data_IF_234559763542
#
_entry.id   IF_234559763542
#
_cell.length_a   1.000
_cell.length_b   1.000
_cell.length_c   1.000
_cell.angle_alpha   90.00
_cell.angle_beta   90.00
_cell.angle_gamma   90.00
#
_symmetry.space_group_name_H-M   'P 1'
#
loop_
_entity.id
_entity.type
_entity.pdbx_description
1 polymer ?
#
# COMPACT_ATOMS: atom_id res chain seq x y z
N UNK A 1 -18.64 -13.24 -24.55
CA UNK A 1 -17.33 -13.71 -25.13
C UNK A 1 -15.78 -14.60 -24.27
N UNK A 2 -15.70 -15.41 -24.66
CA UNK A 2 -14.96 -16.39 -23.77
C UNK A 2 -13.75 -16.12 -24.88
N UNK A 3 -12.18 -15.68 -23.88
CA UNK A 3 -11.31 -15.58 -24.72
C UNK A 3 -10.18 -16.40 -24.11
N UNK A 4 -9.52 -17.21 -24.89
CA UNK A 4 -8.10 -18.07 -24.40
C UNK A 4 -6.53 -17.28 -24.94
N UNK A 5 -5.92 -17.17 -23.62
CA UNK A 5 -4.87 -16.42 -24.12
C UNK A 5 -3.85 -17.68 -23.41
N UNK A 6 -2.65 -18.03 -24.13
CA UNK A 6 -1.80 -18.93 -24.20
C UNK A 6 -0.39 -17.88 -23.58
N UNK A 7 0.53 -18.27 -22.44
CA UNK A 7 1.29 -17.72 -22.03
C UNK A 7 2.15 -18.80 -21.29
N UNK A 8 3.35 -18.02 -21.37
CA UNK A 8 4.48 -18.91 -20.70
C UNK A 8 4.84 -18.69 -18.84
N UNK A 9 4.43 -17.77 -18.64
CA UNK A 9 3.87 -17.60 -17.27
C UNK A 9 2.89 -16.77 -16.76
N UNK A 10 2.23 -17.05 -15.58
CA UNK A 10 1.16 -16.21 -15.38
C UNK A 10 1.39 -15.49 -13.57
N UNK A 11 0.79 -14.25 -13.58
CA UNK A 11 1.44 -13.81 -12.66
C UNK A 11 -0.27 -13.65 -11.72
N UNK A 12 -1.13 -14.47 -10.64
CA UNK A 12 -2.14 -13.82 -10.08
C UNK A 12 -2.17 -12.85 -8.92
N UNK A 13 -3.00 -11.63 -9.17
CA UNK A 13 -2.68 -10.34 -7.85
C UNK A 13 -4.13 -9.92 -7.94
N UNK A 14 -5.35 -10.58 -7.14
CA UNK A 14 -6.76 -10.85 -7.61
C UNK A 14 -6.93 -9.86 -6.38
N UNK A 15 -6.32 -9.08 -5.37
CA UNK A 15 -6.34 -8.45 -4.48
C UNK A 15 -7.70 -8.85 -3.05
N UNK A 16 -9.04 -8.21 -3.33
CA UNK A 16 -9.83 -8.70 -2.31
C UNK A 16 -10.78 -9.10 -3.18
N UNK A 17 -10.61 -9.34 -4.48
CA UNK A 17 -11.80 -9.72 -5.51
C UNK A 17 -12.10 -11.22 -5.44
N UNK A 18 -11.64 -12.06 -5.16
CA UNK A 18 -11.99 -13.78 -5.08
C UNK A 18 -12.97 -13.95 -4.39
N UNK A 19 -13.72 -14.17 -4.62
CA UNK A 19 -15.19 -13.99 -3.94
C UNK A 19 -15.16 -13.37 -2.73
N UNK A 20 -15.00 -12.10 -3.35
CA UNK A 20 -15.53 -10.95 -2.80
C UNK A 20 -16.77 -11.03 -2.03
N UNK A 21 -16.96 -10.32 -0.82
CA UNK A 21 -18.09 -10.12 0.04
C UNK A 21 -18.29 -9.29 0.66
N UNK A 22 -18.59 -8.03 0.50
CA UNK A 22 -19.09 -6.65 1.58
C UNK A 22 -19.64 -6.92 1.97
N UNK A 23 -19.73 -6.03 3.21
CA UNK A 23 -20.04 -6.18 4.20
C UNK A 23 -21.13 -4.38 5.27
N UNK A 24 -21.96 -3.81 4.86
CA UNK A 24 -22.58 -2.78 5.47
C UNK A 24 -24.11 -3.25 6.34
N UNK A 25 -23.38 -2.75 7.61
CA UNK A 25 -24.11 -3.47 8.64
C UNK A 25 -24.97 -4.74 8.36
N UNK A 26 -26.24 -5.36 8.24
CA UNK A 26 -26.28 -6.74 8.28
C UNK A 26 -26.95 -7.43 6.82
N UNK A 27 -26.58 -5.95 5.93
CA UNK A 27 -26.53 -6.75 4.51
C UNK A 27 -25.22 -6.73 4.23
N UNK A 28 -25.10 -7.59 3.09
CA UNK A 28 -24.06 -8.20 2.34
C UNK A 28 -24.34 -7.75 0.80
N UNK A 29 -23.27 -7.93 0.30
CA UNK A 29 -23.40 -7.79 -0.87
C UNK A 29 -21.57 -8.48 -2.37
N UNK A 30 -22.09 -8.98 -3.09
CA UNK A 30 -20.87 -9.88 -3.52
C UNK A 30 -19.89 -8.45 -4.24
N UNK A 31 -19.09 -8.83 -3.82
CA UNK A 31 -18.00 -7.85 -4.81
C UNK A 31 -16.83 -7.60 -4.07
N UNK A 32 -15.49 -7.46 -4.70
CA UNK A 32 -14.26 -7.07 -4.55
C UNK A 32 -13.66 -5.75 -3.80
N UNK A 33 -14.96 -4.95 -4.34
CA UNK A 33 -14.58 -3.65 -3.79
C UNK A 33 -16.18 -2.77 -4.72
N UNK A 34 -16.92 -1.97 -3.61
CA UNK A 34 -18.06 -1.47 -3.94
C UNK A 34 -18.43 -0.40 -5.46
N UNK A 35 -18.98 -0.93 -6.10
CA UNK A 35 -19.32 -1.07 -7.62
C UNK A 35 -18.51 -2.04 -8.62
N UNK A 36 -17.81 -2.93 -7.97
CA UNK A 36 -17.03 -3.90 -9.37
C UNK A 36 -17.71 -5.15 -8.67
N UNK A 37 -17.78 -6.43 -9.06
CA UNK A 37 -17.91 -7.24 -9.37
C UNK A 37 -16.81 -8.03 -8.77
N UNK A 38 -17.40 -9.60 -8.09
CA UNK A 38 -16.44 -10.37 -7.61
C UNK A 38 -15.76 -10.76 -8.90
N UNK A 39 -14.41 -11.99 -8.14
CA UNK A 39 -13.72 -13.21 -9.07
C UNK A 39 -14.20 -14.15 -8.34
N UNK A 40 -14.29 -14.96 -9.41
CA UNK A 40 -14.72 -16.58 -8.90
C UNK A 40 -13.73 -17.79 -9.31
N UNK A 41 -12.59 -16.91 -9.56
CA UNK A 41 -11.25 -17.55 -9.71
C UNK A 41 -10.92 -18.83 -8.82
N UNK A 42 -11.30 -18.18 -7.50
CA UNK A 42 -11.22 -19.24 -6.33
C UNK A 42 -11.42 -20.59 -6.97
N UNK A 43 -12.77 -20.67 -7.46
CA UNK A 43 -13.17 -21.75 -7.82
C UNK A 43 -12.13 -23.31 -8.83
N UNK A 44 -11.63 -22.26 -9.83
CA UNK A 44 -10.52 -22.65 -10.51
C UNK A 44 -9.40 -23.34 -9.79
N UNK A 45 -8.92 -22.40 -8.54
CA UNK A 45 -7.94 -22.73 -7.91
C UNK A 45 -8.40 -23.93 -6.92
N UNK A 46 -9.50 -24.13 -6.57
CA UNK A 46 -10.00 -25.23 -6.23
C UNK A 46 -9.80 -26.38 -6.79
N UNK A 47 -10.28 -27.20 -7.89
CA UNK A 47 -10.39 -27.38 -9.06
C UNK A 47 -8.89 -27.92 -9.10
N UNK A 48 -8.11 -27.07 -9.28
CA UNK A 48 -6.48 -27.30 -9.24
C UNK A 48 -5.98 -27.69 -8.29
N UNK A 49 -6.72 -27.80 -7.02
CA UNK A 49 -6.43 -28.75 -5.84
C UNK A 49 -5.24 -27.83 -5.18
N UNK A 50 -5.55 -26.47 -5.22
CA UNK A 50 -5.10 -25.19 -4.33
C UNK A 50 -5.91 -25.23 -2.94
N UNK A 51 -5.23 -24.92 -1.55
CA UNK A 51 -5.88 -24.70 -0.33
C UNK A 51 -5.96 -23.22 -0.53
N UNK A 52 -7.52 -22.48 -0.16
CA UNK A 52 -8.10 -21.87 0.05
C UNK A 52 -8.56 -20.91 1.37
N UNK A 53 -8.44 -20.01 1.60
CA UNK A 53 -8.73 -19.48 2.89
C UNK A 53 -9.14 -18.08 2.66
N UNK A 54 -10.22 -17.62 4.03
CA UNK A 54 -10.61 -16.37 3.95
C UNK A 54 -10.18 -15.42 5.36
N UNK A 55 -9.69 -14.36 4.26
CA UNK A 55 -9.46 -13.34 5.41
C UNK A 55 -10.46 -12.19 5.22
N UNK A 56 -10.31 -11.08 5.87
CA UNK A 56 -11.37 -9.37 6.16
C UNK A 56 -10.45 -8.80 5.78
N UNK A 57 -11.11 -7.68 5.44
CA UNK A 57 -10.72 -6.41 5.56
C UNK A 57 -11.70 -5.48 5.71
N UNK A 58 -11.25 -4.13 5.78
CA UNK A 58 -12.15 -2.60 5.98
C UNK A 58 -11.78 -1.70 5.30
N UNK A 59 -12.65 -0.63 4.99
CA UNK A 59 -12.32 0.52 4.48
C UNK A 59 -13.01 1.84 5.02
N UNK A 60 -12.67 2.83 5.41
CA UNK A 60 -13.62 3.44 6.06
C UNK A 60 -14.70 4.19 4.42
N UNK A 61 -15.78 5.44 5.20
CA UNK A 61 -16.37 6.25 3.88
C UNK A 61 -15.72 6.83 3.60
N UNK A 62 -15.88 7.46 1.80
CA UNK A 62 -15.65 8.63 1.78
C UNK A 62 -16.36 9.49 1.56
N UNK A 63 -15.90 10.77 1.67
CA UNK A 63 -16.95 12.20 1.70
C UNK A 63 -16.60 13.23 0.59
N UNK A 64 -17.11 14.04 0.86
CA UNK A 64 -17.22 15.22 -0.24
C UNK A 64 -15.93 16.04 0.72
N UNK A 65 -14.99 16.52 -0.14
CA UNK A 65 -14.34 17.83 0.51
C UNK A 65 -14.80 18.65 0.77
N UNK A 66 -15.65 19.34 -0.07
CA UNK A 66 -16.42 20.54 0.22
C UNK A 66 -17.80 20.96 1.16
N UNK A 67 -17.64 19.73 1.60
CA UNK A 67 -18.51 18.95 3.31
C UNK A 67 -17.31 19.23 4.41
N UNK A 68 -16.33 19.65 4.20
CA UNK A 68 -15.29 19.29 5.58
C UNK A 68 -15.23 21.37 5.88
N UNK A 69 -15.45 21.04 7.06
CA UNK A 69 -14.26 22.20 7.62
C UNK A 69 -13.49 22.19 8.26
N UNK A 70 -12.29 22.54 6.99
CA UNK A 70 -10.71 22.72 7.35
C UNK A 70 -10.74 23.41 8.29
N UNK A 71 -11.01 25.02 8.84
CA UNK A 71 -11.25 25.21 10.27
C UNK A 71 -11.16 24.71 11.74
N UNK A 72 -11.51 23.62 11.65
CA UNK A 72 -11.53 22.64 13.05
C UNK A 72 -10.59 21.49 13.03
N UNK A 73 -9.78 21.74 11.85
CA UNK A 73 -8.99 20.30 11.32
C UNK A 73 -7.69 20.63 11.68
N UNK A 74 -6.25 20.14 11.69
CA UNK A 74 -4.99 19.96 12.01
C UNK A 74 -4.43 20.03 10.22
N UNK A 75 -3.53 21.33 9.89
CA UNK A 75 -3.24 20.91 8.51
C UNK A 75 -1.92 19.92 8.70
N UNK A 76 -1.77 18.84 8.12
CA UNK A 76 -0.19 17.97 8.42
C UNK A 76 0.36 18.47 6.65
N UNK A 77 1.07 19.32 6.49
CA UNK A 77 1.80 19.46 5.66
C UNK A 77 3.16 18.20 5.69
N UNK A 78 3.25 17.92 4.23
CA UNK A 78 4.42 17.32 3.77
C UNK A 78 5.69 17.79 4.33
N UNK A 79 7.25 16.91 4.12
CA UNK A 79 8.51 17.72 4.47
C UNK A 79 9.05 18.48 3.37
N UNK A 80 9.43 19.75 3.93
CA UNK A 80 9.83 20.26 2.67
C UNK A 80 11.83 20.75 2.87
N UNK A 81 12.45 20.27 2.35
CA UNK A 81 12.15 19.75 0.69
C UNK A 81 11.19 18.44 0.52
N UNK A 82 10.53 17.77 -0.56
CA UNK A 82 9.22 16.64 -0.34
C UNK A 82 11.16 15.71 -0.50
N UNK A 83 11.38 14.61 0.42
CA UNK A 83 12.36 13.58 0.12
C UNK A 83 11.25 12.21 -0.82
N UNK A 84 12.62 11.89 -2.16
CA UNK A 84 12.38 11.53 -2.96
C UNK A 84 12.68 9.44 -2.28
N UNK A 85 11.55 8.82 -2.89
CA UNK A 85 11.47 7.05 -2.34
C UNK A 85 12.53 6.69 -3.20
N UNK A 86 12.81 7.25 -4.66
CA UNK A 86 14.15 6.53 -5.72
C UNK A 86 15.51 7.42 -5.36
N UNK A 87 16.42 6.45 -5.64
CA UNK A 87 17.73 7.33 -5.85
C UNK A 87 17.81 8.19 -6.83
N UNK A 88 17.77 7.32 -8.01
CA UNK A 88 17.80 8.11 -9.08
C UNK A 88 16.79 9.22 -9.03
N UNK A 89 15.69 9.59 -8.31
CA UNK A 89 15.27 11.09 -8.42
C UNK A 89 15.84 11.84 -7.41
N UNK A 90 16.54 11.85 -6.89
CA UNK A 90 17.33 12.61 -5.92
C UNK A 90 18.27 13.11 -6.68
N UNK A 91 18.88 12.65 -7.97
CA UNK A 91 20.31 13.07 -8.66
C UNK A 91 20.04 13.55 -9.95
N UNK A 92 18.86 13.71 -10.23
CA UNK A 92 17.86 14.34 -11.50
C UNK A 92 17.63 15.98 -11.15
N UNK A 93 18.46 16.48 -12.31
CA UNK A 93 17.31 17.62 -12.72
C UNK A 93 16.30 17.25 -13.64
N UNK A 94 15.09 17.68 -13.36
CA UNK A 94 13.44 17.08 -14.56
C UNK A 94 13.43 18.49 -14.54
N UNK A 95 13.08 17.90 -16.14
CA UNK A 95 12.72 19.07 -17.44
C UNK A 95 10.98 19.03 -16.93
N UNK A 96 10.42 20.06 -17.49
CA UNK A 96 8.81 19.73 -16.96
C UNK A 96 8.34 18.87 -18.09
N UNK A 97 8.82 17.92 -19.52
CA UNK A 97 8.36 16.86 -20.22
C UNK A 97 8.44 16.17 -19.02
N UNK A 98 9.31 15.67 -18.08
CA UNK A 98 9.55 14.24 -17.23
C UNK A 98 8.58 14.81 -16.05
N UNK A 99 7.83 15.91 -15.91
CA UNK A 99 6.82 16.16 -14.95
C UNK A 99 5.41 15.99 -15.68
N UNK A 100 4.98 15.77 -17.31
CA UNK A 100 4.03 15.63 -17.42
C UNK A 100 3.93 14.20 -17.67
N UNK A 101 4.92 13.29 -17.72
CA UNK A 101 5.25 11.72 -17.69
C UNK A 101 4.61 11.00 -16.76
N UNK A 102 4.81 12.11 -15.53
CA UNK A 102 4.79 11.14 -14.10
C UNK A 102 3.14 11.42 -13.56
N UNK A 103 3.23 12.44 -14.16
CA UNK A 103 1.68 12.81 -13.66
C UNK A 103 0.48 12.74 -14.43
N UNK A 104 -0.06 12.46 -15.81
CA UNK A 104 -0.31 12.20 -16.95
C UNK A 104 -1.41 13.33 -16.80
N UNK A 105 -1.36 14.36 -17.36
CA UNK A 105 -2.05 15.55 -17.53
C UNK A 105 -2.10 16.21 -16.48
N UNK A 106 -0.98 17.57 -16.44
CA UNK A 106 -1.29 19.00 -15.97
C UNK A 106 -2.66 19.45 -16.87
N UNK A 107 -3.84 19.28 -16.20
CA UNK A 107 -4.68 20.47 -17.17
C UNK A 107 -4.72 21.56 -16.85
N UNK A 108 -3.99 22.58 -16.89
CA UNK A 108 -4.25 24.17 -17.74
C UNK A 108 -5.45 24.07 -17.10
N UNK A 109 -5.69 24.57 -16.33
CA UNK A 109 -7.14 25.49 -15.72
C UNK A 109 -7.00 26.63 -16.06
N UNK A 110 -8.01 26.94 -17.09
CA UNK A 110 -8.54 28.54 -17.43
C UNK A 110 -7.46 29.57 -16.50
N UNK A 111 -7.87 29.36 -15.22
CA UNK A 111 -6.98 30.40 -14.06
C UNK A 111 -5.08 30.26 -14.15
N UNK A 112 -4.86 29.28 -14.83
CA UNK A 112 -3.35 29.15 -14.65
C UNK A 112 -2.37 30.01 -15.37
N UNK A 113 -2.79 31.31 -16.05
CA UNK A 113 -1.77 32.09 -16.34
C UNK A 113 -1.23 32.62 -15.58
N UNK A 114 -1.05 32.17 -14.07
CA UNK A 114 0.12 32.63 -12.75
C UNK A 114 1.25 31.48 -12.88
N UNK A 115 0.82 30.59 -13.83
CA UNK A 115 1.78 29.58 -13.16
C UNK A 115 2.87 29.64 -14.43
N UNK A 116 2.79 30.67 -15.18
CA UNK A 116 3.95 30.54 -16.17
C UNK A 116 5.35 31.39 -15.56
N UNK A 117 5.40 31.90 -14.38
CA UNK A 117 6.23 32.98 -13.56
C UNK A 117 6.79 32.11 -12.55
N UNK A 118 6.55 31.19 -12.70
CA UNK A 118 7.64 30.39 -11.43
C UNK A 118 8.22 29.12 -11.92
N UNK A 119 8.66 29.45 -13.52
CA UNK A 119 9.13 28.33 -14.52
C UNK A 119 11.00 28.68 -14.64
N UNK A 120 11.15 30.48 -13.82
CA UNK A 120 12.43 30.48 -14.02
C UNK A 120 13.32 30.92 -12.78
N UNK A 121 13.59 30.12 -12.32
CA UNK A 121 14.71 29.93 -10.91
C UNK A 121 15.07 28.39 -10.53
N UNK A 122 16.36 28.58 -11.01
CA UNK A 122 17.57 27.98 -10.46
C UNK A 122 17.37 26.53 -9.76
N UNK A 123 18.45 25.50 -9.92
CA UNK A 123 18.62 24.76 -8.85
C UNK A 123 17.64 23.64 -8.13
N UNK A 124 16.48 23.97 -8.44
CA UNK A 124 15.65 23.24 -7.44
C UNK A 124 15.18 22.01 -8.03
N UNK A 125 15.52 21.05 -7.18
CA UNK A 125 15.03 19.93 -7.24
C UNK A 125 13.62 19.74 -7.35
N UNK A 126 12.92 19.16 -8.82
CA UNK A 126 11.56 19.15 -8.86
C UNK A 126 10.87 18.78 -7.51
N UNK A 127 9.96 19.79 -7.24
CA UNK A 127 8.90 19.15 -6.32
C UNK A 127 7.51 19.47 -6.71
N UNK A 128 6.40 18.31 -6.95
CA UNK A 128 5.08 18.40 -7.01
C UNK A 128 4.67 19.13 -5.57
N UNK A 129 3.62 19.98 -6.16
CA UNK A 129 2.97 21.23 -5.01
C UNK A 129 2.24 19.95 -4.11
N UNK A 130 2.42 19.86 -2.35
CA UNK A 130 2.41 18.74 -1.77
C UNK A 130 1.09 19.03 -1.46
N UNK A 131 0.08 18.35 -1.58
CA UNK A 131 -1.69 18.48 -0.78
C UNK A 131 -1.19 18.13 0.62
N UNK A 132 -1.65 19.04 1.87
CA UNK A 132 -1.75 18.58 2.76
C UNK A 132 -2.94 17.59 3.18
N UNK A 133 -2.70 16.76 4.50
CA UNK A 133 -3.60 15.55 4.91
C UNK A 133 -3.89 16.80 6.13
N UNK A 134 -5.73 16.40 6.72
CA UNK A 134 -5.97 17.44 7.60
C UNK A 134 -6.07 16.22 9.13
N UNK A 135 -5.73 16.40 10.01
CA UNK A 135 -6.04 15.66 11.32
C UNK A 135 -7.40 16.36 12.06
N UNK A 136 -7.93 15.02 12.42
CA UNK A 136 -9.16 15.50 13.35
C UNK A 136 -9.27 14.41 14.29
N UNK A 137 -9.77 13.97 15.01
CA UNK A 137 -10.05 13.06 16.96
C UNK A 137 -11.55 12.60 16.62
N UNK A 138 -12.17 11.55 17.01
CA UNK A 138 -13.13 11.09 17.60
C UNK A 138 -13.26 11.81 18.70
N UNK A 139 -14.53 11.70 19.48
CA UNK A 139 -14.92 12.31 20.57
C UNK A 139 -15.57 10.90 21.17
N UNK A 140 -15.80 11.48 22.80
CA UNK A 140 -16.41 10.44 23.88
C UNK A 140 -18.08 10.02 23.01
N UNK A 141 -18.42 11.26 22.43
CA UNK A 141 -20.45 11.26 21.95
C UNK A 141 -19.85 10.20 20.40
N UNK A 142 -18.71 10.00 19.75
CA UNK A 142 -18.23 9.04 18.67
C UNK A 142 -18.42 7.58 19.12
N UNK A 143 -17.99 7.83 20.16
CA UNK A 143 -17.66 6.35 20.54
C UNK A 143 -19.03 6.07 21.14
N UNK A 144 -19.78 7.07 22.26
CA UNK A 144 -20.94 6.39 22.62
C UNK A 144 -21.92 5.57 21.46
N UNK A 145 -21.88 6.53 20.50
CA UNK A 145 -22.56 5.93 19.03
C UNK A 145 -22.27 4.92 18.46
N UNK A 146 -20.58 4.84 18.84
CA UNK A 146 -20.54 2.99 18.00
C UNK A 146 -20.51 1.94 18.97
N UNK A 147 -20.63 2.19 20.70
CA UNK A 147 -20.92 0.90 21.16
C UNK A 147 -22.14 1.10 21.32
N UNK A 148 -23.64 1.84 21.39
CA UNK A 148 -24.61 1.52 21.25
C UNK A 148 -24.87 0.96 19.95
N UNK A 149 -24.34 0.88 19.41
CA UNK A 149 -24.87 -0.15 17.69
C UNK A 149 -23.46 -0.67 17.14
N UNK A 150 -22.76 -1.56 18.52
CA UNK A 150 -21.88 -2.75 18.06
C UNK A 150 -22.66 -4.60 17.47
N UNK A 151 -23.76 -4.24 17.94
CA UNK A 151 -25.18 -5.26 17.69
C UNK A 151 -25.19 -4.98 16.29
N UNK A 152 -25.40 -4.00 15.85
CA UNK A 152 -25.52 -4.22 14.05
C UNK A 152 -24.01 -4.20 13.57
N UNK A 153 -23.00 -4.49 14.25
CA UNK A 153 -21.89 -4.77 12.94
C UNK A 153 -21.90 -6.23 12.80
N UNK A 154 -21.42 -6.00 11.93
CA UNK A 154 -21.44 -8.13 11.16
C UNK A 154 -20.69 -8.60 11.58
N UNK A 155 -19.29 -7.31 12.22
CA UNK A 155 -18.18 -8.55 13.20
C UNK A 155 -17.92 -8.86 14.31
N UNK A 156 -19.24 -7.97 15.04
CA UNK A 156 -19.23 -8.44 16.25
C UNK A 156 -20.52 -9.50 16.56
N UNK A 157 -21.76 -9.36 15.59
CA UNK A 157 -22.50 -10.46 15.27
C UNK A 157 -22.14 -11.88 14.73
N UNK A 158 -20.83 -12.19 14.66
CA UNK A 158 -20.87 -13.01 14.24
C UNK A 158 -20.47 -13.88 12.58
N UNK A 159 -21.21 -12.91 11.80
CA UNK A 159 -21.27 -13.07 10.70
C UNK A 159 -20.19 -12.90 9.52
N UNK A 160 -19.04 -12.05 9.87
CA UNK A 160 -17.87 -12.45 9.40
C UNK A 160 -16.94 -13.36 10.11
N UNK A 161 -16.48 -14.49 9.28
CA UNK A 161 -15.66 -15.33 9.85
C UNK A 161 -14.18 -15.23 9.93
N UNK A 162 -14.03 -14.72 8.77
CA UNK A 162 -12.47 -14.51 8.24
C UNK A 162 -11.88 -13.44 9.38
N UNK A 163 -10.27 -13.85 9.95
CA UNK A 163 -10.00 -13.13 10.63
C UNK A 163 -9.18 -11.88 10.13
N UNK A 164 -9.40 -10.42 10.78
CA UNK A 164 -8.79 -9.01 10.09
C UNK A 164 -7.10 -8.69 10.44
N UNK A 165 -7.25 -7.91 9.90
CA UNK A 165 -5.69 -7.30 10.18
C UNK A 165 -5.63 -6.57 11.50
N UNK A 166 -4.15 -7.31 11.93
CA UNK A 166 -4.33 -6.95 13.53
C UNK A 166 -4.07 -5.48 13.53
N UNK A 167 -3.54 -4.45 12.75
CA UNK A 167 -2.55 -3.31 12.71
C UNK A 167 -3.63 -2.51 11.96
N UNK A 168 -4.77 -2.52 11.30
CA UNK A 168 -5.70 -1.88 11.13
C UNK A 168 -7.21 -2.04 11.86
N UNK A 169 -7.31 -2.09 12.87
CA UNK A 169 -8.51 -2.36 13.04
C UNK A 169 -9.64 -1.55 13.07
N UNK A 170 -10.99 -2.40 13.19
CA UNK A 170 -12.03 -1.52 12.68
C UNK A 170 -12.42 0.02 13.51
N UNK A 171 -13.23 0.98 13.40
CA UNK A 171 -13.40 1.84 14.34
C UNK A 171 -14.11 1.13 15.80
N UNK A 172 -14.86 0.32 15.37
CA UNK A 172 -15.67 -0.83 16.45
C UNK A 172 -14.35 -1.10 17.38
N UNK A 173 -13.32 -2.51 16.98
CA UNK A 173 -12.51 -2.64 17.50
C UNK A 173 -11.34 -1.69 17.96
N UNK A 174 -11.61 -0.47 17.93
CA UNK A 174 -10.54 0.53 18.56
C UNK A 174 -11.23 1.10 20.03
N UNK A 175 -12.31 1.69 19.64
CA UNK A 175 -13.57 1.78 20.66
C UNK A 175 -13.72 0.57 21.77
N UNK A 176 -13.72 -0.72 21.68
CA UNK A 176 -13.62 -1.33 22.28
C UNK A 176 -12.52 -1.90 23.14
N UNK A 177 -11.17 -1.80 22.28
CA UNK A 177 -10.11 -2.57 22.99
C UNK A 177 -8.99 -1.72 23.95
N UNK A 178 -9.06 -0.42 23.50
CA UNK A 178 -8.74 0.63 23.76
C UNK A 178 -9.72 1.71 24.61
N UNK A 179 -11.11 1.02 25.21
CA UNK A 179 -12.25 1.67 25.90
C UNK A 179 -11.86 3.01 26.95
N UNK A 180 -10.61 3.01 27.17
CA UNK A 180 -9.76 3.92 28.39
C UNK A 180 -9.22 5.46 27.46
N UNK A 181 -9.02 5.16 26.18
CA UNK A 181 -8.94 6.34 25.21
C UNK A 181 -10.21 7.19 25.07
N UNK A 182 -9.88 8.20 25.58
CA UNK A 182 -11.46 9.78 25.26
C UNK A 182 -11.01 9.83 23.65
N UNK A 183 -10.17 9.64 22.75
CA UNK A 183 -10.21 10.14 21.95
C UNK A 183 -9.22 9.42 21.00
N UNK A 184 -9.72 9.04 19.17
CA UNK A 184 -8.98 8.32 18.02
C UNK A 184 -8.54 9.57 17.32
N UNK A 185 -7.51 9.02 17.07
CA UNK A 185 -6.76 10.18 15.37
C UNK A 185 -7.50 9.60 14.70
N UNK A 186 -7.94 10.73 13.52
CA UNK A 186 -8.57 10.56 12.27
C UNK A 186 -7.76 11.52 11.39
N UNK A 187 -7.30 11.09 10.32
CA UNK A 187 -6.43 11.60 9.23
C UNK A 187 -7.38 12.00 8.45
N UNK A 188 -8.14 12.85 7.59
CA UNK A 188 -8.49 13.17 6.26
C UNK A 188 -7.89 13.46 5.28
N UNK A 189 -7.18 12.33 4.47
CA UNK A 189 -6.64 12.13 3.39
C UNK A 189 -7.11 12.53 1.93
N UNK A 190 -6.74 13.77 0.98
CA UNK A 190 -7.00 13.47 -0.28
C UNK A 190 -6.77 12.25 -1.33
N UNK A 191 -8.33 11.66 -1.60
CA UNK A 191 -7.92 10.40 -2.94
C UNK A 191 -7.32 10.57 -4.08
N UNK A 192 -7.09 12.18 -4.38
CA UNK A 192 -5.72 12.58 -5.45
C UNK A 192 -5.72 14.05 -5.65
N UNK A 193 -5.23 14.52 -6.71
CA UNK A 193 -5.19 15.97 -6.83
C UNK A 193 -6.35 16.13 -7.08
N UNK A 194 -7.50 15.85 -8.25
CA UNK A 194 -7.97 15.86 -9.39
C UNK A 194 -9.21 15.93 -9.02
N UNK A 195 -9.26 15.47 -8.02
CA UNK A 195 -10.97 14.57 -6.92
C UNK A 195 -11.42 15.73 -5.42
N UNK A 196 -12.81 15.65 -5.03
CA UNK A 196 -13.15 16.00 -3.83
C UNK A 196 -13.20 14.99 -3.07
N UNK A 197 -13.24 13.99 -3.32
CA UNK A 197 -13.49 12.46 -2.11
C UNK A 197 -12.09 12.72 -1.69
N UNK A 198 -12.45 12.81 -0.22
CA UNK A 198 -11.74 12.61 0.93
C UNK A 198 -11.73 10.85 1.55
N UNK A 199 -10.70 10.40 1.48
CA UNK A 199 -10.55 9.33 2.86
C UNK A 199 -10.45 9.48 4.59
N UNK A 200 -11.32 9.12 5.04
CA UNK A 200 -11.56 9.29 6.54
C UNK A 200 -10.14 7.93 6.87
N UNK A 201 -9.29 8.40 7.21
CA UNK A 201 -8.74 7.80 7.66
C UNK A 201 -8.12 7.03 9.60
N UNK A 202 -8.44 5.79 9.69
CA UNK A 202 -8.40 5.43 11.06
C UNK A 202 -9.88 5.47 11.65
N UNK A 203 -11.20 5.18 10.78
CA UNK A 203 -12.43 5.25 11.10
C UNK A 203 -13.16 4.35 10.03
N UNK A 204 -12.38 3.11 9.27
CA UNK A 204 -12.28 1.68 8.99
C UNK A 204 -13.75 0.83 9.78
N UNK A 205 -15.12 0.59 9.14
CA UNK A 205 -16.15 0.13 10.27
C UNK A 205 -16.62 -0.71 9.00
N UNK A 206 -17.60 -1.70 9.51
CA UNK A 206 -18.94 -2.08 8.85
C UNK A 206 -20.24 -1.40 8.76
N UNK A 207 -20.28 -0.57 10.26
CA UNK A 207 -21.74 -0.45 10.97
C UNK A 207 -22.79 -0.03 9.75
N UNK A 208 -23.57 -0.04 9.99
CA UNK A 208 -24.96 0.26 9.06
C UNK A 208 -24.70 2.14 8.60
N UNK A 209 -25.19 2.44 7.65
CA UNK A 209 -24.84 3.68 6.60
C UNK A 209 -25.60 4.87 7.73
N UNK A 210 -26.52 4.84 7.91
CA UNK A 210 -27.19 5.67 9.23
C UNK A 210 -25.94 5.93 10.46
N UNK A 211 -25.79 4.68 11.24
CA UNK A 211 -24.57 4.56 12.25
C UNK A 211 -23.73 5.83 11.61
N UNK A 212 -23.10 4.88 10.43
CA UNK A 212 -21.82 5.75 9.93
C UNK A 212 -22.42 7.27 9.87
N UNK A 213 -23.16 7.40 9.46
CA UNK A 213 -23.63 9.28 9.37
C UNK A 213 -23.75 10.04 10.65
N UNK A 214 -24.23 9.22 11.62
CA UNK A 214 -24.13 9.54 13.05
C UNK A 214 -22.98 10.12 13.12
N UNK A 215 -21.66 8.95 13.85
CA UNK A 215 -20.85 9.45 14.29
C UNK A 215 -19.50 9.96 13.10
N UNK A 216 -19.60 9.96 11.95
CA UNK A 216 -18.76 10.60 11.33
C UNK A 216 -19.23 12.43 11.71
N UNK A 217 -20.79 12.75 11.58
CA UNK A 217 -21.26 13.94 12.14
C UNK A 217 -20.55 14.41 13.69
N UNK A 218 -20.40 13.59 14.30
CA UNK A 218 -20.10 13.85 15.60
C UNK A 218 -18.36 14.10 15.79
N UNK A 219 -17.53 13.91 14.99
CA UNK A 219 -16.20 14.75 14.35
C UNK A 219 -16.05 15.89 14.17
N UNK A 220 -15.38 16.72 14.72
CA UNK A 220 -15.08 18.04 14.16
C UNK A 220 -14.18 18.26 13.35
N UNK A 221 -14.83 19.11 12.45
CA UNK A 221 -15.21 19.56 10.93
C UNK A 221 -15.76 18.41 10.38
N UNK A 222 -16.12 17.56 10.64
CA UNK A 222 -17.13 16.60 9.84
C UNK A 222 -18.82 16.97 9.86
N UNK A 223 -19.38 17.58 11.08
CA UNK A 223 -20.27 17.65 11.30
C UNK A 223 -21.68 17.95 9.99
N UNK A 224 -20.97 18.08 8.72
CA UNK A 224 -21.93 18.69 7.86
C UNK A 224 -21.18 17.70 6.45
N UNK A 225 -20.41 16.81 6.87
CA UNK A 225 -19.99 15.96 6.05
C UNK A 225 -20.91 15.25 4.95
N UNK A 226 -21.05 15.07 3.46
CA UNK A 226 -22.19 14.38 2.89
C UNK A 226 -20.62 13.12 2.85
N UNK A 227 -21.25 11.84 2.83
CA UNK A 227 -20.67 10.43 2.15
C UNK A 227 -21.14 9.95 0.99
N UNK A 228 -20.13 9.98 0.25
CA UNK A 228 -20.35 9.94 -1.16
C UNK A 228 -20.33 8.19 -1.35
N UNK A 229 -19.36 8.04 -0.49
CA UNK A 229 -19.21 6.36 -0.40
C UNK A 229 -19.21 5.71 1.05
N UNK A 230 -20.11 4.69 1.56
CA UNK A 230 -20.03 4.30 3.31
C UNK A 230 -18.90 3.20 3.11
N UNK A 231 -18.46 2.93 4.52
CA UNK A 231 -17.35 2.38 4.88
C UNK A 231 -17.92 0.59 4.80
N UNK A 232 -17.27 -0.46 4.48
CA UNK A 232 -17.59 -1.70 4.47
C UNK A 232 -16.46 -2.49 4.80
N UNK A 233 -16.83 -3.63 5.75
CA UNK A 233 -15.77 -5.00 5.46
C UNK A 233 -15.53 -5.56 4.20
N UNK A 234 -14.87 -5.91 3.66
CA UNK A 234 -14.90 -7.05 2.86
C UNK A 234 -13.39 -8.48 2.94
N UNK A 235 -15.14 -9.36 3.11
CA UNK A 235 -14.20 -10.81 3.37
C UNK A 235 -13.93 -11.37 1.81
N UNK A 236 -12.60 -12.07 1.50
CA UNK A 236 -12.49 -11.99 0.77
C UNK A 236 -10.99 -13.55 0.60
N UNK A 237 -11.19 -14.41 -0.48
CA UNK A 237 -10.31 -15.56 -0.49
C UNK A 237 -8.81 -15.86 -1.04
N UNK A 238 -7.89 -16.30 -0.01
CA UNK A 238 -7.00 -15.90 0.04
C UNK A 238 -5.99 -17.76 -0.10
N UNK A 239 -4.85 -17.33 -0.67
CA UNK A 239 -3.78 -18.67 -0.85
C UNK A 239 -3.09 -18.72 0.72
N UNK A 240 -2.66 -20.05 1.35
CA UNK A 240 -1.95 -20.18 2.17
C UNK A 240 -0.09 -20.08 1.15
N UNK A 241 0.54 -18.70 1.90
CA UNK A 241 1.66 -19.01 0.98
C UNK A 241 2.49 -19.72 1.24
N UNK A 242 2.28 -20.90 2.24
CA UNK A 242 3.32 -22.17 1.90
C UNK A 242 3.28 -22.48 0.72
N UNK A 243 2.46 -22.60 0.19
CA UNK A 243 2.09 -23.29 -1.41
C UNK A 243 2.98 -23.02 -2.67
N UNK A 244 3.88 -21.86 -1.73
CA UNK A 244 4.50 -21.16 -2.94
C UNK A 244 6.35 -21.76 -2.97
N UNK A 245 7.23 -21.52 -3.67
CA UNK A 245 8.67 -21.64 -3.62
C UNK A 245 8.96 -19.98 -2.84
N UNK A 246 10.20 -19.60 -2.49
CA UNK A 246 10.89 -18.29 -2.82
C UNK A 246 10.81 -17.42 -3.76
N UNK A 247 10.59 -17.86 -4.89
CA UNK A 247 10.32 -17.07 -6.01
C UNK A 247 8.94 -16.89 -6.39
N UNK A 248 7.98 -16.62 -5.52
CA UNK A 248 6.59 -16.39 -5.91
C UNK A 248 5.73 -17.58 -6.34
N UNK A 249 6.66 -18.12 -7.39
CA UNK A 249 6.40 -19.53 -7.57
C UNK A 249 5.07 -20.40 -7.35
N UNK A 250 4.10 -21.17 -7.53
CA UNK A 250 3.59 -21.93 -6.93
C UNK A 250 4.14 -23.77 -7.27
N UNK A 251 4.34 -24.13 -6.23
CA UNK A 251 4.28 -25.44 -6.17
C UNK A 251 3.77 -26.76 -6.76
N UNK A 252 2.52 -26.28 -7.08
CA UNK A 252 1.57 -27.48 -7.54
C UNK A 252 1.73 -26.88 -9.04
N UNK A 253 1.65 -25.89 -9.74
CA UNK A 253 1.94 -25.51 -11.30
C UNK A 253 3.14 -24.61 -11.57
N UNK A 254 3.95 -25.22 -12.45
CA UNK A 254 4.77 -24.67 -13.01
C UNK A 254 4.65 -23.34 -13.90
N UNK A 255 4.80 -22.45 -13.56
CA UNK A 255 5.03 -21.17 -14.76
C UNK A 255 3.45 -19.96 -13.60
N UNK A 256 2.96 -20.33 -12.66
CA UNK A 256 1.84 -20.10 -12.22
C UNK A 256 2.51 -19.27 -11.00
N UNK A 257 2.31 -17.78 -10.92
CA UNK A 257 2.97 -17.02 -9.67
C UNK A 257 1.32 -16.31 -8.81
N UNK A 258 1.98 -16.10 -7.75
CA UNK A 258 0.90 -15.34 -6.89
C UNK A 258 1.92 -13.85 -6.04
N UNK A 259 0.70 -13.08 -6.24
CA UNK A 259 1.44 -11.94 -5.71
C UNK A 259 0.55 -10.92 -4.72
N UNK A 260 0.67 -10.42 -3.73
CA UNK A 260 0.15 -9.87 -2.87
C UNK A 260 -0.82 -10.04 -2.02
N UNK A 261 -2.08 -9.67 -2.27
CA UNK A 261 -3.70 -10.28 -0.88
C UNK A 261 -3.81 -11.53 -1.07
N UNK A 262 -3.63 -12.56 -2.32
CA UNK A 262 -3.78 -13.57 -2.56
C UNK A 262 -2.96 -14.34 -1.83
N UNK A 263 -1.55 -13.71 -1.12
CA UNK A 263 -0.98 -14.26 -0.48
C UNK A 263 -1.16 -13.93 1.04
N UNK A 264 -2.21 -13.50 1.23
CA UNK A 264 -2.60 -13.22 2.66
C UNK A 264 -1.63 -12.13 3.50
N UNK A 265 -1.20 -11.08 2.62
CA UNK A 265 -0.83 -10.22 2.85
C UNK A 265 -2.16 -8.56 2.64
N UNK A 266 -1.72 -7.77 3.52
CA UNK A 266 -2.78 -6.23 3.47
C UNK A 266 -2.48 -5.02 2.99
N UNK A 267 -0.79 -5.02 3.00
CA UNK A 267 -0.37 -3.65 2.77
C UNK A 267 0.42 -3.75 1.23
N UNK A 268 0.17 -2.28 0.48
CA UNK A 268 0.27 -1.98 -0.57
C UNK A 268 1.86 -2.21 -0.95
N UNK A 269 2.96 -1.59 -0.06
CA UNK A 269 4.23 -1.91 0.02
C UNK A 269 4.81 -4.01 -0.43
N UNK A 270 3.83 -4.30 0.53
CA UNK A 270 3.96 -6.09 0.72
C UNK A 270 3.79 -6.30 -0.94
N UNK A 271 2.21 -6.28 -1.52
CA UNK A 271 1.91 -6.22 -2.65
C UNK A 271 2.84 -6.64 -3.91
N UNK A 272 3.52 -4.61 -3.78
CA UNK A 272 4.20 -4.41 -4.76
C UNK A 272 5.52 -5.13 -4.75
N UNK A 273 5.97 -5.18 -3.67
CA UNK A 273 7.52 -6.38 -3.65
C UNK A 273 7.25 -7.55 -3.68
N UNK A 274 6.14 -8.50 -3.79
CA UNK A 274 5.85 -9.43 -4.24
C UNK A 274 5.53 -9.70 -5.79
N UNK A 275 4.36 -8.50 -6.11
CA UNK A 275 4.70 -8.47 -7.52
C UNK A 275 6.11 -7.79 -8.36
N UNK A 276 6.93 -6.97 -8.20
CA UNK A 276 8.09 -6.95 -8.70
C UNK A 276 8.86 -8.23 -8.46
N UNK A 277 8.70 -9.36 -7.37
CA UNK A 277 9.81 -10.19 -7.74
C UNK A 277 9.22 -11.54 -8.08
N UNK A 278 7.58 -11.78 -8.32
CA UNK A 278 7.14 -12.71 -9.24
C UNK A 278 7.45 -12.22 -10.95
N UNK A 279 7.48 -10.97 -10.89
CA UNK A 279 7.54 -10.68 -12.46
C UNK A 279 9.06 -11.00 -12.58
N UNK A 280 10.18 -10.26 -12.04
CA UNK A 280 11.64 -10.73 -12.53
C UNK A 280 11.51 -12.08 -12.26
N UNK A 281 11.25 -12.66 -11.31
CA UNK A 281 11.35 -14.87 -11.99
C UNK A 281 10.51 -15.21 -12.56
N UNK A 282 9.33 -14.86 -13.13
CA UNK A 282 8.77 -15.55 -14.38
C UNK A 282 9.05 -14.95 -15.22
N UNK A 283 9.78 -13.41 -15.59
CA UNK A 283 10.67 -13.14 -16.53
C UNK A 283 11.98 -13.94 -16.72
N UNK A 284 12.58 -14.64 -15.88
CA UNK A 284 14.13 -15.16 -15.86
C UNK A 284 13.41 -16.53 -16.33
N UNK A 285 13.13 -16.76 -15.87
CA UNK A 285 12.28 -18.45 -16.10
C UNK A 285 12.08 -18.28 -17.34
N UNK A 286 11.17 -17.34 -17.75
CA UNK A 286 11.24 -17.79 -19.63
C UNK A 286 12.67 -17.42 -20.35
N UNK A 287 13.61 -16.76 -20.19
CA UNK A 287 14.64 -16.63 -20.52
C UNK A 287 15.69 -17.98 -20.47
N UNK A 288 15.18 -19.13 -19.24
CA UNK A 288 16.15 -19.85 -18.81
C UNK A 288 17.13 -19.57 -18.21
N UNK A 289 16.56 -18.45 -17.06
CA UNK A 289 18.37 -17.87 -16.63
C UNK A 289 17.67 -18.42 -15.12
N UNK A 290 18.32 -17.95 -14.15
CA UNK A 290 18.55 -19.06 -12.97
C UNK A 290 17.41 -17.88 -11.72
N UNK A 291 16.70 -18.79 -10.66
CA UNK A 291 15.78 -17.93 -9.89
C UNK A 291 16.50 -16.68 -9.33
N UNK A 292 15.98 -15.86 -9.23
CA UNK A 292 16.05 -14.45 -8.22
C UNK A 292 15.80 -14.27 -7.01
N UNK A 293 16.14 -14.63 -5.92
CA UNK A 293 15.80 -14.88 -4.47
C UNK A 293 16.66 -13.41 -3.45
N UNK A 294 15.86 -12.98 -2.61
CA UNK A 294 16.67 -12.21 -1.70
C UNK A 294 16.77 -13.28 -0.35
N UNK A 295 17.91 -13.16 0.41
CA UNK A 295 17.95 -13.77 1.61
C UNK A 295 17.17 -12.77 3.10
N UNK A 296 17.27 -12.94 3.82
CA UNK A 296 17.10 -12.06 5.07
C UNK A 296 17.74 -10.99 5.92
N UNK A 297 18.97 -11.45 5.46
CA UNK A 297 20.01 -10.42 5.85
C UNK A 297 20.48 -9.56 4.62
N UNK A 298 19.84 -9.70 3.27
CA UNK A 298 20.14 -8.62 2.49
C UNK A 298 18.98 -7.77 1.90
N UNK A 299 17.92 -8.02 2.21
CA UNK A 299 16.25 -7.00 1.80
C UNK A 299 14.92 -7.43 3.11
N UNK A 300 14.27 -6.10 2.83
CA UNK A 300 13.26 -6.72 4.06
C UNK A 300 12.14 -7.36 3.35
N UNK A 301 12.64 -7.39 1.60
CA UNK A 301 11.68 -8.20 0.74
C UNK A 301 11.93 -10.01 1.04
N UNK A 302 13.48 -10.02 1.17
CA UNK A 302 13.95 -11.08 1.49
C UNK A 302 13.40 -11.81 2.94
N UNK A 303 13.41 -11.11 4.04
CA UNK A 303 12.41 -11.03 5.42
C UNK A 303 10.94 -11.48 5.06
N UNK A 304 9.95 -10.65 4.17
CA UNK A 304 8.79 -11.24 3.84
C UNK A 304 8.33 -12.59 3.33
N UNK A 305 8.90 -12.57 2.07
CA UNK A 305 8.70 -13.47 1.43
C UNK A 305 9.25 -15.03 2.18
N UNK A 306 10.33 -14.72 2.91
CA UNK A 306 10.98 -16.34 4.00
C UNK A 306 9.64 -16.65 4.86
N UNK A 307 9.44 -15.72 5.38
CA UNK A 307 8.58 -15.38 6.93
C UNK A 307 7.00 -16.41 6.05
N UNK A 308 6.90 -15.83 4.85
CA UNK A 308 5.71 -16.01 3.95
C UNK A 308 5.44 -17.22 3.68
N UNK A 309 6.90 -17.75 3.12
CA UNK A 309 6.71 -18.89 2.64
C UNK A 309 6.75 -20.39 3.35
N UNK A 310 7.53 -20.05 4.27
CA UNK A 310 7.98 -20.79 5.50
C UNK A 310 7.20 -20.63 6.66
N UNK A 311 6.63 -19.90 7.09
CA UNK A 311 5.45 -20.25 8.57
C UNK A 311 4.09 -19.83 7.90
N UNK A 312 3.84 -19.13 6.75
CA UNK A 312 2.69 -18.98 6.89
C UNK A 312 1.87 -18.00 7.56
N UNK A 313 0.47 -17.59 7.17
CA UNK A 313 -0.57 -16.44 7.76
C UNK A 313 -1.37 -17.11 8.50
N UNK A 314 -1.58 -16.76 9.96
CA UNK A 314 -3.03 -16.83 10.30
C UNK A 314 -3.85 -15.17 10.20
N UNK A 315 -3.22 -14.68 10.23
CA UNK A 315 -3.94 -13.07 9.99
C UNK A 315 -3.37 -12.09 8.78
N UNK A 316 -3.87 -11.46 8.46
CA UNK A 316 -3.29 -10.50 7.30
C UNK A 316 -1.81 -9.75 7.56
N UNK A 317 -0.79 -10.53 7.00
CA UNK A 317 0.69 -10.04 7.03
C UNK A 317 0.99 -8.64 6.80
N UNK A 318 1.78 -7.88 7.73
CA UNK A 318 2.24 -6.64 7.15
C UNK A 318 3.95 -7.08 7.96
N UNK A 319 4.46 -6.26 7.27
CA UNK A 319 5.86 -6.24 7.21
C UNK A 319 6.54 -5.05 8.24
N UNK A 320 7.39 -5.10 9.09
CA UNK A 320 7.61 -4.85 10.83
C UNK A 320 9.28 -4.62 10.51
N UNK A 321 9.92 -3.78 10.76
CA UNK A 321 11.16 -3.59 11.77
C UNK A 321 11.52 -4.68 12.39
N UNK A 322 10.67 -4.99 13.50
CA UNK A 322 11.03 -5.99 14.75
C UNK A 322 10.83 -7.62 13.70
N UNK A 323 10.57 -8.01 12.77
CA UNK A 323 10.59 -9.14 11.99
C UNK A 323 12.26 -9.58 11.36
N UNK A 324 13.12 -8.43 11.39
CA UNK A 324 14.36 -8.44 10.40
C UNK A 324 15.24 -8.92 11.52
N UNK A 325 16.38 -9.97 11.33
CA UNK A 325 17.40 -9.77 12.57
C UNK A 325 17.80 -8.73 12.21
N UNK A 326 18.16 -8.65 10.92
CA UNK A 326 19.60 -7.86 10.43
C UNK A 326 19.25 -6.19 9.98
N UNK A 327 17.93 -6.41 11.27
CA UNK A 327 17.43 -4.52 10.89
C UNK A 327 18.36 -2.95 10.89
N UNK A 328 19.54 -3.31 11.30
CA UNK A 328 20.93 -2.58 11.94
C UNK A 328 21.65 -1.90 10.62
N UNK A 329 21.45 -3.51 9.59
CA UNK A 329 22.33 -3.74 8.02
C UNK A 329 21.11 -2.92 7.14
N UNK A 330 19.55 -3.49 7.00
CA UNK A 330 18.80 -3.55 6.16
C UNK A 330 18.04 -2.03 6.27
N UNK A 331 19.09 -0.94 5.40
CA UNK A 331 18.71 0.65 6.19
C UNK A 331 18.24 1.29 4.74
N UNK A 332 16.89 1.93 4.47
CA UNK A 332 16.79 2.85 3.55
C UNK A 332 18.18 3.89 2.87
N UNK A 333 18.57 4.62 3.61
CA UNK A 333 19.87 4.92 3.36
C UNK A 333 21.20 4.36 2.48
N UNK A 334 21.23 2.88 2.45
CA UNK A 334 22.03 2.04 2.06
C UNK A 334 21.37 0.86 0.82
N UNK A 335 20.56 0.73 0.66
CA UNK A 335 19.29 0.39 -0.07
C UNK A 335 20.16 0.05 -1.69
N UNK A 336 20.42 1.10 -2.24
CA UNK A 336 20.77 1.22 -2.91
C UNK A 336 22.38 0.44 -3.56
N UNK A 337 22.81 0.49 -2.58
CA UNK A 337 24.37 -0.23 -2.32
C UNK A 337 23.98 -1.99 -2.10
N UNK A 338 23.54 -1.84 -1.77
CA UNK A 338 23.15 -3.08 -1.41
C UNK A 338 22.56 -4.37 -2.26
N UNK A 339 21.57 -3.36 -2.83
CA UNK A 339 20.42 -4.02 -4.05
C UNK A 339 20.80 -4.30 -5.67
N UNK A 340 21.52 -2.90 -5.94
CA UNK A 340 21.66 -2.37 -7.29
C UNK A 340 22.82 -3.83 -7.78
N UNK A 341 23.63 -4.11 -6.70
CA UNK A 341 24.98 -4.87 -7.38
C UNK A 341 24.16 -6.66 -7.85
N UNK A 342 23.17 -6.41 -6.84
CA UNK A 342 22.07 -7.93 -7.43
C UNK A 342 21.42 -7.91 -8.35
N UNK A 343 20.64 -6.56 -8.68
CA UNK A 343 20.09 -6.63 -9.62
C UNK A 343 20.93 -6.29 -10.90
N UNK A 344 22.01 -5.73 -10.79
CA UNK A 344 23.02 -5.90 -12.47
C UNK A 344 22.79 -6.99 -13.06
N UNK A 345 22.72 -8.23 -12.14
CA UNK A 345 22.56 -9.51 -12.56
C UNK A 345 21.61 -9.90 -13.62
N UNK A 346 20.50 -9.31 -13.54
CA UNK A 346 19.07 -9.51 -14.59
C UNK A 346 19.37 -8.31 -15.27
N UNK A 347 19.59 -9.27 -17.07
CA UNK A 347 19.47 -8.23 -18.08
C UNK A 347 18.33 -7.43 -18.31
N UNK A 348 18.69 -6.04 -18.55
CA UNK A 348 17.37 -4.88 -19.09
C UNK A 348 16.54 -4.97 -17.39
N UNK A 349 16.88 -5.06 -16.28
CA UNK A 349 16.52 -4.59 -15.24
C UNK A 349 16.78 -3.08 -14.77
N UNK A 350 17.82 -3.22 -14.58
CA UNK A 350 18.13 -1.30 -14.94
C UNK A 350 18.79 -0.34 -15.79
N UNK A 351 18.17 0.79 -15.89
CA UNK A 351 18.88 1.91 -16.83
C UNK A 351 20.06 1.44 -16.45
N UNK A 352 20.77 2.15 -17.88
CA UNK A 352 22.26 2.58 -17.87
C UNK A 352 22.37 3.84 -16.84
N UNK A 353 21.62 4.67 -17.04
CA UNK A 353 21.49 5.47 -16.20
C UNK A 353 21.68 5.30 -14.69
N UNK A 354 21.02 4.39 -14.72
CA UNK A 354 20.54 4.06 -13.09
C UNK A 354 22.19 3.49 -12.59
N UNK A 355 22.66 2.83 -13.11
CA UNK A 355 24.06 2.00 -13.25
C UNK A 355 24.52 2.90 -13.29
N UNK A 356 25.26 3.78 -13.72
CA UNK A 356 25.82 5.24 -13.79
C UNK A 356 25.68 5.73 -12.61
N UNK A 357 25.28 6.38 -12.13
CA UNK A 357 24.74 7.02 -11.42
C UNK A 357 25.06 6.07 -9.53
N UNK A 358 24.96 4.81 -10.23
CA UNK A 358 25.09 4.13 -8.80
C UNK A 358 26.46 4.10 -8.72
N UNK A 359 27.35 3.57 -9.78
CA UNK A 359 28.99 3.42 -9.89
C UNK A 359 29.78 4.69 -9.38
N UNK A 360 29.17 6.02 -9.63
CA UNK A 360 29.39 7.57 -9.09
C UNK A 360 29.01 7.55 -7.50
N UNK A 361 28.60 7.12 -7.22
CA UNK A 361 28.43 7.40 -5.51
C UNK A 361 29.16 6.13 -5.08
N UNK A 362 29.31 4.69 -5.56
CA UNK A 362 29.93 4.23 -4.62
C UNK A 362 31.91 4.81 -4.72
N UNK A 363 32.48 4.93 -6.33
CA UNK A 363 33.61 5.57 -6.45
C UNK A 363 33.39 7.10 -5.36
N UNK A 364 32.46 7.83 -5.08
CA UNK A 364 32.12 8.95 -4.41
C UNK A 364 32.46 8.22 -2.74
N UNK A 365 32.13 7.20 -2.30
CA UNK A 365 31.92 6.40 -1.39
C UNK A 365 33.17 6.25 -0.72
N UNK A 366 33.79 5.40 -1.78
CA UNK A 366 35.00 4.94 -1.46
C UNK A 366 36.28 5.83 -1.75
N UNK A 367 36.09 6.72 -2.46
CA UNK A 367 37.56 7.98 -2.45
C UNK A 367 37.33 8.59 -0.73
N UNK A 368 36.44 8.72 -0.40
CA UNK A 368 36.16 9.52 1.40
C UNK A 368 36.56 8.31 1.79
N UNK A 369 36.14 7.31 2.00
CA UNK A 369 36.73 6.35 2.66
C UNK A 369 38.12 6.26 3.06
N UNK A 370 38.61 5.99 1.84
CA UNK A 370 40.10 6.30 1.77
C UNK A 370 40.63 7.37 2.51
N UNK A 371 40.23 8.77 2.55
CA UNK A 371 40.65 10.16 2.68
C UNK A 371 40.45 9.99 4.23
N UNK A 372 39.67 9.35 4.87
CA UNK A 372 39.39 9.12 6.19
C UNK A 372 40.48 8.38 6.82
N UNK A 373 40.15 7.24 6.58
CA UNK A 373 41.44 6.16 7.01
C UNK A 373 42.78 6.78 6.71
N UNK A 374 43.33 7.58 6.18
CA UNK A 374 44.73 8.44 5.74
C UNK A 374 44.36 9.73 6.42
N UNK A 375 43.49 10.22 7.62
CA UNK A 375 43.50 11.49 8.07
C UNK A 375 43.79 12.44 7.46
N UNK A 376 43.31 12.45 6.24
CA UNK A 376 43.72 14.32 5.78
C UNK A 376 42.19 14.22 5.49
N UNK A 377 41.82 15.30 6.54
CA UNK A 377 40.88 16.32 6.88
C UNK A 377 41.95 17.33 6.48
N UNK A 378 41.58 18.15 5.30
CA UNK A 378 41.54 19.51 4.85
C UNK A 378 39.89 20.15 4.62
N UNK A 379 40.04 20.51 6.16
CA UNK A 379 38.66 21.45 6.72
C UNK A 379 37.92 22.45 5.56
#
# INVERSE_FOLDING_TARGET
>A
LQMQINAHSVILSAGTFMRGLMHVGMKNEKGGRMGDATSTVSDCLYELGFQVERFKTGTPCRINGRSIDFSKTEAQHGDTPPPFFSYLADTRTRTADDVHSLNGRLIKSDDDQQAEDCAETTDEKFHVEQIPCHITYTSPQTHDIIRNNLDKSPMYAGKIEGPGPRYCPSIEDKVVKFAEKERHQVFLEPEGRHTREYYINGVSTSLPYDVQLDFIHSIAGLENAQIIRPGYAVEYDYCPPTQLHSTLETKRIGGLYFAGQINGTSGYEEAACQGLMAGINAGTKVQGGEPFVLGRDEAYIGVMIDDLVSKGVIEPYRMFTSRAEYRLLLRQDNADQRLTCKARLLPGLLSTERLAASDEKQAALEKLRTMVKKGKYEG
#
